data_IF_294575430708
#
_entry.id   IF_294575430708
#
_cell.length_a   1.000
_cell.length_b   1.000
_cell.length_c   1.000
_cell.angle_alpha   90.00
_cell.angle_beta   90.00
_cell.angle_gamma   90.00
#
_symmetry.space_group_name_H-M   'P 1'
#
loop_
_entity.id
_entity.type
_entity.pdbx_description
1 polymer ?
#
# COMPACT_ATOMS: atom_id res chain seq x y z
N UNK A 1 -3.26 -19.82 17.96
CA UNK A 1 -2.86 -19.85 16.60
C UNK A 1 -3.01 -19.53 15.30
N UNK A 2 -3.87 -18.26 15.80
CA UNK A 2 -4.47 -17.00 14.24
C UNK A 2 -3.26 -15.85 14.15
N UNK A 3 -3.00 -15.59 15.53
CA UNK A 3 -1.85 -14.57 15.46
C UNK A 3 -0.63 -15.02 14.70
N UNK A 4 -0.29 -16.30 15.20
CA UNK A 4 1.29 -16.62 14.15
C UNK A 4 1.20 -16.47 12.93
N UNK A 5 -0.49 -16.93 12.21
CA UNK A 5 -0.70 -16.82 10.59
C UNK A 5 -0.58 -15.43 10.06
N UNK A 6 -1.54 -14.27 10.72
CA UNK A 6 -0.87 -13.24 10.93
C UNK A 6 0.22 -12.35 10.33
N UNK A 7 0.95 -12.18 11.88
CA UNK A 7 2.34 -11.93 11.78
C UNK A 7 2.93 -12.51 10.27
N UNK A 8 2.73 -13.99 10.08
CA UNK A 8 3.63 -14.76 8.83
C UNK A 8 3.15 -13.73 7.33
N UNK A 9 1.91 -13.82 7.53
CA UNK A 9 1.44 -13.00 5.85
C UNK A 9 1.92 -11.67 6.37
N UNK A 10 1.57 -10.87 7.30
CA UNK A 10 2.86 -9.68 7.01
C UNK A 10 3.78 -9.37 6.61
N UNK A 11 4.73 -10.25 7.38
CA UNK A 11 5.97 -10.45 7.12
C UNK A 11 6.36 -11.01 5.28
N UNK A 12 5.37 -11.83 4.82
CA UNK A 12 5.50 -12.41 3.28
C UNK A 12 5.24 -11.44 2.53
N UNK A 13 4.01 -10.29 2.77
CA UNK A 13 3.68 -9.55 1.95
C UNK A 13 4.89 -7.99 1.94
N UNK A 14 4.79 -7.89 3.22
CA UNK A 14 6.25 -6.97 3.36
C UNK A 14 7.57 -7.77 2.39
N UNK A 15 7.75 -8.05 2.47
CA UNK A 15 9.20 -9.04 2.17
C UNK A 15 9.03 -8.87 0.52
N UNK A 16 8.10 -9.68 0.11
CA UNK A 16 7.65 -9.54 -1.21
C UNK A 16 7.55 -8.20 -2.06
N UNK A 17 6.75 -7.65 -1.11
CA UNK A 17 6.51 -6.39 -1.53
C UNK A 17 8.55 -5.18 -1.65
N UNK A 18 8.97 -5.68 -0.71
CA UNK A 18 10.28 -4.78 -0.98
C UNK A 18 11.24 -5.47 -2.13
N UNK A 19 11.30 -6.74 -2.50
CA UNK A 19 12.16 -7.36 -3.56
C UNK A 19 11.51 -6.84 -4.74
N UNK A 20 10.40 -6.89 -4.84
CA UNK A 20 9.39 -6.61 -6.08
C UNK A 20 9.65 -5.10 -6.55
N UNK A 21 9.53 -3.84 -5.61
CA UNK A 21 9.95 -2.85 -5.52
C UNK A 21 11.16 -2.14 -5.32
N UNK A 22 12.82 -3.17 -5.22
CA UNK A 22 13.66 -2.63 -5.27
C UNK A 22 14.09 -2.91 -6.86
N UNK A 23 13.88 -3.89 -7.69
CA UNK A 23 13.35 -4.28 -8.79
C UNK A 23 12.90 -3.59 -9.79
N UNK A 24 11.28 -3.17 -9.46
CA UNK A 24 10.87 -2.21 -10.21
C UNK A 24 11.95 -0.61 -10.28
N UNK A 25 12.35 -0.39 -8.81
CA UNK A 25 13.25 0.77 -9.09
C UNK A 25 14.84 0.35 -9.90
N UNK A 26 14.79 -0.34 -9.39
CA UNK A 26 16.16 -1.02 -10.54
C UNK A 26 16.02 -0.46 -12.14
N UNK A 27 14.62 -1.14 -12.53
CA UNK A 27 14.10 -1.07 -13.77
C UNK A 27 13.67 0.44 -13.76
N UNK A 28 13.74 1.61 -13.33
CA UNK A 28 13.46 2.53 -13.03
C UNK A 28 11.76 2.82 -13.94
N UNK A 29 10.74 1.66 -13.40
CA UNK A 29 9.28 1.55 -13.38
C UNK A 29 9.20 2.44 -11.67
N UNK A 30 7.72 2.96 -12.79
CA UNK A 30 7.09 3.07 -11.42
C UNK A 30 6.78 2.35 -10.11
N UNK A 31 6.89 2.63 -8.83
CA UNK A 31 7.29 1.66 -7.60
C UNK A 31 5.43 1.53 -7.35
N UNK A 32 4.21 2.19 -7.40
CA UNK A 32 3.00 1.71 -7.45
C UNK A 32 2.49 0.41 -8.46
N UNK A 33 3.03 0.35 -9.47
CA UNK A 33 3.23 -1.15 -10.27
C UNK A 33 3.59 -2.41 -9.27
N UNK A 34 4.92 -1.93 -8.67
CA UNK A 34 5.12 -2.87 -8.28
C UNK A 34 4.57 -3.33 -6.81
N UNK A 35 3.76 -2.76 -6.20
CA UNK A 35 3.49 -3.27 -4.66
C UNK A 35 2.00 -3.83 -5.82
N UNK A 36 1.41 -3.43 -6.45
CA UNK A 36 0.08 -4.23 -7.27
C UNK A 36 0.76 -5.54 -7.55
N UNK A 37 1.99 -5.28 -8.49
CA UNK A 37 2.32 -6.91 -9.10
C UNK A 37 3.14 -7.48 -7.65
N UNK A 38 2.90 -7.53 -6.31
CA UNK A 38 3.25 -8.11 -5.36
C UNK A 38 1.98 -8.46 -4.83
N UNK A 39 1.50 -7.40 -4.49
CA UNK A 39 -0.06 -8.38 -4.00
C UNK A 39 -0.86 -9.50 -5.18
N UNK A 40 -0.81 -9.05 -6.29
CA UNK A 40 -0.85 -9.99 -7.51
C UNK A 40 -0.48 -11.43 -7.36
N UNK A 41 0.95 -11.16 -6.68
CA UNK A 41 1.87 -12.33 -6.93
C UNK A 41 1.33 -13.39 -5.23
N UNK A 42 1.69 -12.70 -4.25
CA UNK A 42 1.47 -13.03 -2.59
C UNK A 42 -0.48 -13.53 -2.77
N UNK A 43 -1.23 -13.00 -3.68
CA UNK A 43 -2.54 -12.82 -3.47
C UNK A 43 -3.24 -14.50 -3.68
N UNK A 44 -4.64 -14.86 -3.08
CA UNK A 44 -4.67 -16.54 -3.66
C UNK A 44 -5.32 -16.47 -5.00
N UNK A 45 -4.70 -15.68 -6.20
CA UNK A 45 -4.89 -15.92 -7.01
C UNK A 45 -3.35 -16.04 -8.06
N UNK A 46 -2.39 -15.74 -6.80
CA UNK A 46 -1.03 -15.81 -8.02
C UNK A 46 -0.59 -17.20 -6.86
N UNK A 47 0.14 -16.99 -5.88
CA UNK A 47 1.34 -17.91 -5.40
C UNK A 47 0.01 -18.35 -4.32
N UNK A 48 -0.74 -18.08 -3.76
CA UNK A 48 -1.85 -18.43 -2.54
C UNK A 48 -1.11 -18.32 -1.46
N UNK A 49 -0.11 -17.70 -0.90
CA UNK A 49 0.54 -17.74 0.10
C UNK A 49 -0.32 -16.93 1.03
N UNK A 50 -0.82 -16.20 0.62
CA UNK A 50 -2.08 -15.49 1.40
C UNK A 50 -3.68 -15.84 1.23
N UNK A 51 -4.05 -16.50 1.88
CA UNK A 51 -5.45 -16.71 1.85
C UNK A 51 -6.61 -16.39 2.48
N UNK A 52 -6.23 -15.62 3.74
CA UNK A 52 -7.47 -14.65 4.66
C UNK A 52 -7.25 -12.97 4.01
N UNK A 53 -7.83 -12.53 3.36
CA UNK A 53 -8.05 -11.68 2.42
C UNK A 53 -8.82 -10.63 3.58
N UNK A 54 -9.48 -10.82 4.34
CA UNK A 54 -10.27 -9.77 5.19
C UNK A 54 -9.33 -9.29 6.30
N UNK A 55 -8.55 -9.93 7.04
CA UNK A 55 -7.76 -9.53 7.84
C UNK A 55 -6.55 -8.59 7.12
N UNK A 56 -6.00 -9.00 5.72
CA UNK A 56 -4.99 -8.02 5.15
C UNK A 56 -5.77 -6.57 4.39
N UNK A 57 -7.02 -6.54 4.05
CA UNK A 57 -8.02 -5.26 3.93
C UNK A 57 -8.34 -4.51 5.00
N UNK A 58 -8.57 -5.09 5.84
CA UNK A 58 -8.59 -4.52 7.67
C UNK A 58 -7.11 -3.53 7.77
N UNK A 59 -6.47 -4.33 7.61
CA UNK A 59 -4.62 -3.45 7.48
C UNK A 59 -4.44 -2.45 6.85
N UNK A 60 -5.13 -2.93 5.33
CA UNK A 60 -5.17 -1.85 4.01
C UNK A 60 -5.89 -0.82 4.40
N UNK A 61 -7.06 -0.76 4.64
CA UNK A 61 -7.77 0.54 5.30
C UNK A 61 -7.05 1.06 5.99
N UNK A 62 -6.53 1.07 7.36
CA UNK A 62 -5.61 1.05 8.64
C UNK A 62 -4.87 1.96 7.81
N UNK A 63 -4.01 1.75 7.16
CA UNK A 63 -2.94 1.80 6.48
C UNK A 63 -2.94 3.30 5.69
N UNK A 64 -4.68 3.20 4.50
CA UNK A 64 -4.65 4.19 3.80
C UNK A 64 -5.46 5.31 4.90
N UNK A 65 -5.83 4.70 5.84
CA UNK A 65 -6.23 6.19 6.41
C UNK A 65 -4.90 6.58 7.21
N UNK A 66 -4.14 5.96 8.00
CA UNK A 66 -2.73 6.96 7.89
C UNK A 66 -2.15 7.61 7.15
N UNK A 67 -2.04 7.11 5.79
CA UNK A 67 -1.38 8.20 5.00
C UNK A 67 -2.36 9.12 4.78
N UNK A 68 -3.53 8.88 4.43
CA UNK A 68 -4.57 10.37 4.14
C UNK A 68 -4.90 11.32 5.42
N UNK A 69 -4.41 10.84 6.57
CA UNK A 69 -3.88 11.44 7.70
C UNK A 69 -2.80 12.23 7.67
N UNK A 70 -1.48 11.69 7.29
CA UNK A 70 -0.43 12.24 7.36
C UNK A 70 -0.51 13.33 6.12
N UNK A 71 -1.19 13.00 5.23
CA UNK A 71 -0.92 14.62 4.27
C UNK A 71 -1.87 15.06 4.33
N UNK A 72 -3.57 14.72 5.06
CA UNK A 72 -3.61 16.24 6.25
C UNK A 72 -3.06 17.12 6.83
N UNK A 73 -2.11 16.13 7.50
CA UNK A 73 -1.18 17.45 8.65
C UNK A 73 -0.11 17.63 7.69
N UNK A 74 0.43 17.74 6.78
CA UNK A 74 1.45 18.35 6.04
C UNK A 74 0.52 19.84 4.89
N UNK A 75 -0.45 19.38 4.71
CA UNK A 75 -1.58 20.42 3.57
C UNK A 75 -1.96 21.59 5.06
N UNK A 76 -1.27 22.70 4.13
CA UNK A 76 -1.62 23.84 5.21
C UNK A 76 -2.73 24.43 4.77
N UNK A 77 -3.76 25.19 5.12
CA UNK A 77 -4.97 25.93 4.65
C UNK A 77 -4.92 26.86 3.77
N UNK A 78 -3.83 27.46 3.77
CA UNK A 78 -3.09 28.50 2.26
C UNK A 78 -2.48 27.61 1.20
N UNK A 79 -2.33 26.76 0.85
CA UNK A 79 -2.00 25.87 -0.09
C UNK A 79 -3.29 25.39 -0.49
N UNK A 80 -4.42 24.73 0.14
CA UNK A 80 -5.55 24.67 0.10
C UNK A 80 -6.82 25.47 -0.73
N UNK A 81 -6.54 26.87 -0.39
CA UNK A 81 -7.54 27.81 -0.59
C UNK A 81 -6.65 28.18 -2.19
N UNK A 82 -5.55 28.00 -2.58
CA UNK A 82 -5.07 28.56 -3.62
C UNK A 82 -5.01 27.34 -4.35
N UNK A 83 -4.99 25.67 -4.31
CA UNK A 83 -5.50 24.62 -5.29
C UNK A 83 -7.29 24.94 -5.54
N UNK A 84 -7.48 25.29 -4.55
CA UNK A 84 -9.46 25.28 -4.91
C UNK A 84 -9.74 26.65 -5.51
N UNK A 85 -9.24 27.31 -5.60
CA UNK A 85 -9.47 28.90 -6.25
C UNK A 85 -8.82 28.55 -8.03
N UNK A 86 -7.92 27.57 -8.22
CA UNK A 86 -7.01 27.28 -9.55
C UNK A 86 -8.08 26.12 -9.86
N UNK A 87 -8.73 25.27 -8.99
CA UNK A 87 -9.38 24.31 -9.77
C UNK A 87 -11.22 24.74 -9.98
N UNK A 88 -11.52 25.80 -9.23
CA UNK A 88 -12.89 26.40 -9.49
C UNK A 88 -13.03 27.83 -10.52
N UNK A 89 -11.80 27.70 -11.25
CA UNK A 89 -11.25 28.30 -12.45
C UNK A 89 -11.75 27.38 -13.78
#
# INVERSE_FOLDING_TARGET
MHDFIFLKDLVVIISVAIVVVVLFHRFKLPSIAGFILSGLLVGPNGLGWINDTHQVEMLAEIGVALLLFGIGVELSLDKLKKIWRLAAI
#
